data_IF_487472305765
#
_entry.id   IF_487472305765
#
_cell.length_a   1.000
_cell.length_b   1.000
_cell.length_c   1.000
_cell.angle_alpha   90.00
_cell.angle_beta   90.00
_cell.angle_gamma   90.00
#
_symmetry.space_group_name_H-M   'P 1'
#
loop_
_entity.id
_entity.type
_entity.pdbx_description
1 polymer ?
#
# COMPACT_ATOMS: atom_id res chain seq x y z
N UNK A 1 4.79 -62.65 28.32
CA UNK A 1 4.51 -62.45 27.12
C UNK A 1 4.18 -60.82 27.35
N UNK A 2 4.62 -59.92 26.56
CA UNK A 2 4.24 -58.71 26.91
C UNK A 2 3.24 -58.18 26.21
N UNK A 3 2.23 -57.94 26.68
CA UNK A 3 0.72 -57.45 25.80
C UNK A 3 1.53 -56.01 24.98
N UNK A 4 1.43 -55.59 23.53
CA UNK A 4 1.63 -54.81 23.13
C UNK A 4 0.30 -53.67 23.14
N UNK A 5 0.37 -52.46 23.67
CA UNK A 5 -0.98 -51.38 23.64
C UNK A 5 -0.69 -50.67 22.53
N UNK A 6 -1.90 -50.52 21.79
CA UNK A 6 -1.74 -49.59 20.90
C UNK A 6 -2.70 -48.47 21.32
N UNK A 7 -2.39 -47.21 21.28
CA UNK A 7 -2.95 -46.18 21.69
C UNK A 7 -3.11 -45.29 20.37
N UNK A 8 -4.26 -44.67 19.86
CA UNK A 8 -5.17 -44.10 18.89
C UNK A 8 -5.28 -42.47 19.37
N UNK A 9 -4.53 -41.62 19.23
CA UNK A 9 -4.64 -40.24 19.33
C UNK A 9 -5.52 -39.68 18.25
N UNK A 10 -6.99 -39.63 18.58
CA UNK A 10 -8.08 -38.78 17.61
C UNK A 10 -8.29 -37.36 17.09
N UNK A 11 -8.34 -36.57 18.45
CA UNK A 11 -8.27 -34.97 18.67
C UNK A 11 -7.64 -33.94 19.52
N UNK A 12 -7.00 -33.26 19.05
CA UNK A 12 -6.36 -32.38 19.89
C UNK A 12 -6.87 -30.82 20.58
N UNK A 13 -6.95 -30.73 21.71
CA UNK A 13 -7.62 -29.53 21.91
C UNK A 13 -6.86 -28.81 22.74
N UNK A 14 -7.20 -27.58 22.08
CA UNK A 14 -6.38 -26.17 22.94
C UNK A 14 -7.59 -25.57 23.28
N UNK A 15 -6.67 -25.38 25.11
CA UNK A 15 -7.21 -24.43 25.75
C UNK A 15 -6.02 -23.86 26.47
N UNK A 16 -6.52 -22.44 26.04
CA UNK A 16 -5.07 -21.81 27.21
C UNK A 16 -4.00 -22.04 27.42
N UNK A 17 -3.06 -22.03 26.46
CA UNK A 17 -1.76 -22.33 26.27
C UNK A 17 -1.06 -23.73 27.07
N UNK A 18 -1.92 -24.57 26.98
CA UNK A 18 -1.62 -26.00 26.90
C UNK A 18 -2.26 -27.13 25.40
N UNK A 19 -1.35 -27.78 25.26
CA UNK A 19 -2.03 -29.10 24.26
C UNK A 19 -2.53 -30.00 24.72
N UNK A 20 -3.63 -30.75 24.99
CA UNK A 20 -3.90 -32.25 25.55
C UNK A 20 -4.11 -32.97 24.34
N UNK A 21 -3.46 -34.08 24.15
CA UNK A 21 -3.95 -35.27 23.64
C UNK A 21 -5.14 -36.26 23.97
N UNK A 22 -6.16 -36.55 23.31
CA UNK A 22 -7.44 -37.47 23.52
C UNK A 22 -6.91 -38.82 22.86
N UNK A 23 -6.08 -39.73 23.85
CA UNK A 23 -6.01 -40.97 22.93
C UNK A 23 -7.22 -41.44 23.70
N UNK A 24 -7.54 -42.81 23.13
CA UNK A 24 -8.39 -43.73 23.11
C UNK A 24 -7.65 -45.27 23.03
N UNK A 25 -8.13 -45.54 24.36
CA UNK A 25 -7.39 -47.47 24.22
C UNK A 25 -7.98 -48.06 23.61
N UNK A 26 -7.24 -49.32 22.41
CA UNK A 26 -8.53 -49.48 21.66
C UNK A 26 -8.02 -51.51 22.10
N UNK A 27 -8.84 -52.37 22.12
CA UNK A 27 -8.40 -53.51 22.33
C UNK A 27 -8.27 -54.54 20.89
N UNK A 28 -6.93 -54.66 20.88
CA UNK A 28 -6.81 -55.76 20.05
C UNK A 28 -6.95 -56.73 19.81
N UNK A 29 -8.06 -57.28 20.35
CA UNK A 29 -9.63 -58.37 20.15
C UNK A 29 -10.44 -57.78 18.68
N UNK A 30 -10.71 -56.52 18.78
CA UNK A 30 -11.40 -55.86 18.09
C UNK A 30 -10.72 -55.98 16.66
N UNK A 31 -9.36 -55.57 16.47
CA UNK A 31 -9.05 -55.16 15.20
C UNK A 31 -9.03 -56.27 14.56
N UNK A 32 -8.73 -57.73 14.77
CA UNK A 32 -8.41 -58.31 13.90
C UNK A 32 -9.52 -59.08 13.59
N UNK A 33 -10.91 -58.44 13.83
CA UNK A 33 -12.06 -59.13 13.18
C UNK A 33 -12.78 -58.12 12.45
N UNK A 34 -11.90 -57.91 11.16
CA UNK A 34 -12.49 -57.80 10.25
C UNK A 34 -13.91 -56.62 9.67
N UNK A 35 -13.35 -55.43 9.95
CA UNK A 35 -14.22 -54.18 8.94
C UNK A 35 -13.28 -53.36 8.26
N UNK A 36 -12.57 -53.73 7.52
CA UNK A 36 -11.08 -53.41 6.65
C UNK A 36 -12.03 -52.04 5.40
N UNK A 37 -13.91 -52.11 5.89
CA UNK A 37 -14.44 -51.09 5.32
C UNK A 37 -14.53 -49.67 5.86
N UNK A 38 -14.63 -49.76 6.93
CA UNK A 38 -14.62 -48.74 8.02
C UNK A 38 -13.17 -48.09 8.16
N UNK A 39 -12.33 -48.42 8.28
CA UNK A 39 -11.12 -48.18 7.85
C UNK A 39 -10.62 -47.37 6.83
N UNK A 40 -10.76 -48.23 5.54
CA UNK A 40 -10.42 -47.49 4.33
C UNK A 40 -11.52 -46.05 4.35
N UNK A 41 -13.15 -46.28 4.87
CA UNK A 41 -13.61 -44.84 4.48
C UNK A 41 -12.96 -43.97 5.78
N UNK A 42 -12.44 -44.23 6.75
CA UNK A 42 -11.88 -43.22 7.66
C UNK A 42 -10.48 -42.62 7.32
N UNK A 43 -9.70 -43.28 6.61
CA UNK A 43 -8.09 -42.87 5.97
C UNK A 43 -8.82 -42.18 4.52
N UNK A 44 -9.44 -42.65 3.52
CA UNK A 44 -9.92 -41.40 2.64
C UNK A 44 -10.59 -40.44 2.71
N UNK A 45 -11.16 -40.23 4.16
CA UNK A 45 -11.81 -38.83 4.28
C UNK A 45 -10.93 -37.94 5.38
N UNK A 46 -10.03 -38.88 6.09
CA UNK A 46 -8.77 -37.69 6.49
C UNK A 46 -7.75 -37.31 5.32
N UNK A 47 -7.58 -37.97 4.67
CA UNK A 47 -6.25 -37.91 3.53
C UNK A 47 -7.49 -36.61 2.31
N UNK A 48 -8.40 -36.72 2.25
CA UNK A 48 -8.95 -35.69 1.25
C UNK A 48 -9.03 -34.42 2.36
N UNK A 49 -8.93 -34.25 3.50
CA UNK A 49 -9.44 -32.78 4.63
C UNK A 49 -7.88 -32.17 4.89
N UNK A 50 -7.03 -32.99 4.71
CA UNK A 50 -5.49 -33.34 4.85
C UNK A 50 -4.99 -32.58 3.25
N UNK A 51 -5.78 -32.51 2.18
CA UNK A 51 -5.22 -32.02 1.26
C UNK A 51 -6.39 -30.34 0.65
N UNK A 52 -7.25 -30.69 1.23
CA UNK A 52 -7.74 -29.40 1.17
C UNK A 52 -7.46 -28.23 2.44
N UNK A 53 -6.85 -29.01 3.23
CA UNK A 53 -6.43 -27.97 4.38
C UNK A 53 -4.75 -27.41 3.71
N UNK A 54 -4.36 -28.29 2.96
CA UNK A 54 -3.10 -28.00 2.68
C UNK A 54 -2.89 -27.00 1.38
N UNK A 55 -4.53 -27.16 0.26
CA UNK A 55 -4.63 -26.17 -0.56
C UNK A 55 -4.68 -24.95 0.37
N UNK A 56 -5.48 -24.74 0.81
CA UNK A 56 -5.66 -23.31 1.40
C UNK A 56 -4.86 -22.74 2.01
N UNK A 57 -3.31 -22.92 2.52
CA UNK A 57 -2.71 -22.82 2.75
C UNK A 57 -1.42 -22.07 2.15
N UNK A 58 -1.70 -22.49 0.46
CA UNK A 58 -0.80 -22.19 -0.41
C UNK A 58 -1.61 -20.57 -0.90
N UNK A 59 -2.61 -20.42 -0.79
CA UNK A 59 -3.48 -18.92 -1.27
C UNK A 59 -3.33 -17.61 -0.69
N UNK A 60 -2.39 -17.92 0.56
CA UNK A 60 -1.98 -16.74 1.46
C UNK A 60 -0.38 -16.40 0.32
N UNK A 61 -0.57 -16.20 -0.87
CA UNK A 61 0.57 -15.26 -1.28
C UNK A 61 0.61 -13.62 -0.62
N UNK A 62 1.09 -13.36 -0.19
CA UNK A 62 1.31 -11.94 0.38
C UNK A 62 1.12 -10.94 -0.63
N UNK A 63 0.25 -10.57 -0.95
CA UNK A 63 0.20 -9.49 -2.31
C UNK A 63 1.18 -9.00 -2.14
N UNK A 64 2.44 -8.60 -2.95
CA UNK A 64 3.80 -7.76 -2.75
C UNK A 64 3.43 -6.13 -3.78
N UNK A 65 2.97 -5.57 -2.69
CA UNK A 65 2.94 -4.18 -3.31
C UNK A 65 3.82 -4.12 -4.48
N UNK A 66 3.71 -3.79 -6.11
CA UNK A 66 4.04 -3.64 -6.98
C UNK A 66 4.83 -2.18 -6.48
N UNK A 67 6.13 -2.23 -7.35
CA UNK A 67 6.90 -0.73 -6.74
C UNK A 67 6.20 0.31 -7.58
N UNK A 68 5.61 1.19 -7.57
CA UNK A 68 5.56 2.38 -7.79
C UNK A 68 6.94 3.70 -8.30
N UNK A 69 6.93 3.73 -9.68
CA UNK A 69 8.41 5.05 -9.79
C UNK A 69 8.10 6.19 -10.48
N UNK A 70 8.11 7.06 -9.91
CA UNK A 70 7.23 8.52 -10.30
C UNK A 70 8.65 9.42 -10.09
N UNK A 71 8.48 10.58 -10.41
CA UNK A 71 9.49 12.16 -10.52
C UNK A 71 8.01 13.42 -9.82
N UNK A 72 8.18 14.37 -9.20
CA UNK A 72 7.55 15.03 -8.92
C UNK A 72 8.08 17.05 -10.12
N UNK A 73 7.32 17.47 -9.96
CA UNK A 73 7.79 18.87 -10.77
C UNK A 73 6.73 19.59 -10.21
N UNK A 74 6.49 21.33 -9.97
CA UNK A 74 5.90 22.59 -9.59
C UNK A 74 6.31 23.67 -10.45
N UNK A 75 5.05 24.22 -10.66
CA UNK A 75 5.41 25.62 -11.55
C UNK A 75 4.28 26.27 -10.49
N UNK A 76 5.16 27.60 -10.87
CA UNK A 76 4.08 29.06 -10.01
C UNK A 76 3.44 29.46 -10.81
N UNK A 77 2.64 30.42 -11.00
CA UNK A 77 1.81 31.41 -11.51
C UNK A 77 1.32 32.65 -10.67
N UNK A 78 2.22 33.56 -11.06
CA UNK A 78 1.36 34.56 -10.02
C UNK A 78 1.69 36.01 -10.98
N UNK A 79 0.51 36.78 -10.74
CA UNK A 79 0.62 38.15 -11.13
C UNK A 79 1.51 39.13 -10.43
N UNK A 80 2.54 40.03 -10.72
CA UNK A 80 3.65 40.74 -10.17
C UNK A 80 4.79 40.20 -9.92
N UNK A 81 4.99 39.29 -10.22
CA UNK A 81 6.11 38.85 -9.80
C UNK A 81 7.23 38.41 -11.14
N UNK A 82 8.10 38.01 -10.73
CA UNK A 82 9.23 37.18 -11.92
C UNK A 82 9.32 35.55 -11.74
N UNK A 83 9.50 35.07 -12.64
CA UNK A 83 10.13 34.04 -12.92
C UNK A 83 8.11 33.07 -12.71
N UNK A 84 7.33 33.35 -13.28
CA UNK A 84 5.94 33.18 -13.73
C UNK A 84 6.04 31.94 -14.57
N UNK A 85 5.08 30.43 -14.39
CA UNK A 85 5.67 29.68 -14.96
C UNK A 85 6.77 28.70 -15.01
N UNK A 86 7.29 28.71 -13.68
CA UNK A 86 8.64 28.25 -13.49
C UNK A 86 8.62 27.71 -11.98
N UNK A 87 9.68 26.94 -11.66
CA UNK A 87 9.54 26.55 -10.46
C UNK A 87 10.40 27.18 -9.41
N UNK A 88 10.63 28.74 -9.47
CA UNK A 88 10.97 29.71 -8.49
C UNK A 88 10.21 30.71 -9.27
N UNK A 89 9.90 31.56 -7.92
CA UNK A 89 9.08 32.86 -8.11
C UNK A 89 10.24 33.98 -7.23
N UNK A 90 10.22 35.07 -7.67
CA UNK A 90 10.53 36.38 -7.27
C UNK A 90 9.79 37.29 -7.13
N UNK A 91 9.44 37.67 -5.80
CA UNK A 91 8.50 39.16 -5.42
C UNK A 91 9.50 40.20 -5.14
N UNK A 92 9.53 41.22 -5.65
CA UNK A 92 9.87 42.45 -5.04
C UNK A 92 9.01 43.07 -4.18
N UNK A 93 9.85 43.32 -3.28
CA UNK A 93 9.77 44.44 -1.88
C UNK A 93 9.84 46.12 -2.20
N UNK A 94 9.97 46.67 -1.49
CA UNK A 94 10.05 48.13 -1.58
C UNK A 94 11.28 47.99 -1.01
N UNK A 95 12.28 49.40 -1.21
CA UNK A 95 13.38 49.12 -0.66
C UNK A 95 14.94 48.35 -1.70
N UNK A 96 14.58 47.42 -2.50
CA UNK A 96 15.18 46.58 -3.10
C UNK A 96 15.38 45.28 -2.24
N UNK A 97 13.98 44.98 -1.50
CA UNK A 97 13.65 43.45 -0.57
C UNK A 97 13.14 42.96 -1.74
N UNK A 98 13.63 41.31 -1.47
CA UNK A 98 13.12 40.78 -2.78
C UNK A 98 12.57 38.95 -1.85
N UNK A 99 11.45 38.37 -2.10
CA UNK A 99 11.08 37.07 -1.85
C UNK A 99 11.28 36.42 -2.66
N UNK A 100 12.00 35.24 -2.52
CA UNK A 100 12.25 33.92 -3.68
C UNK A 100 11.41 32.91 -2.78
N UNK A 101 10.58 32.03 -3.28
CA UNK A 101 10.09 30.60 -3.32
C UNK A 101 10.81 30.01 -4.34
N UNK A 102 11.07 28.74 -3.81
CA UNK A 102 11.40 27.85 -5.27
C UNK A 102 11.08 26.50 -4.44
N UNK A 103 10.64 25.76 -5.46
CA UNK A 103 10.16 24.03 -5.37
C UNK A 103 11.47 23.12 -5.74
N UNK A 104 11.55 22.47 -5.06
CA UNK A 104 12.30 21.12 -5.47
C UNK A 104 11.37 19.82 -5.52
N UNK A 105 11.14 19.83 -6.74
CA UNK A 105 11.03 18.06 -6.93
C UNK A 105 11.26 17.14 -6.64
N UNK A 106 10.84 15.76 -6.42
CA UNK A 106 11.78 14.19 -6.37
C UNK A 106 12.04 14.58 -7.83
N UNK A 107 13.53 13.42 -8.12
CA UNK A 107 13.79 12.72 -9.22
C UNK A 107 13.29 11.29 -9.31
N UNK A 108 13.49 10.77 -9.96
CA UNK A 108 13.14 9.25 -10.06
C UNK A 108 13.11 8.67 -9.30
N UNK A 109 12.07 8.23 -8.24
CA UNK A 109 11.78 7.67 -6.98
C UNK A 109 10.94 6.52 -6.60
N UNK A 110 11.44 5.03 -6.59
CA UNK A 110 10.85 3.78 -6.55
C UNK A 110 10.21 3.57 -5.46
N UNK A 111 8.82 3.21 -4.80
CA UNK A 111 8.54 2.87 -3.37
C UNK A 111 7.98 1.63 -3.67
N UNK A 112 7.45 1.31 -3.00
CA UNK A 112 6.79 -0.10 -3.07
C UNK A 112 5.22 0.76 -1.88
N UNK A 113 4.00 0.24 -2.19
CA UNK A 113 2.84 0.87 -1.59
C UNK A 113 2.19 0.14 -0.93
N UNK A 114 1.39 0.31 0.11
CA UNK A 114 1.50 1.91 0.56
C UNK A 114 2.03 2.15 1.51
N UNK A 115 2.56 3.40 0.83
CA UNK A 115 3.83 3.83 1.76
C UNK A 115 3.38 5.79 1.95
N UNK A 116 4.13 6.37 3.04
CA UNK A 116 4.62 7.97 3.45
C UNK A 116 5.39 8.41 2.44
N UNK A 117 5.29 9.69 1.59
CA UNK A 117 6.82 9.85 1.39
C UNK A 117 6.41 11.55 1.12
N UNK A 118 7.20 11.97 0.62
CA UNK A 118 7.70 14.00 0.36
C UNK A 118 7.14 13.29 -1.02
N UNK A 119 6.17 14.67 -1.75
CA UNK A 119 6.48 14.91 -2.90
C UNK A 119 7.38 16.21 -3.19
N UNK A 120 7.94 16.63 -2.51
CA UNK A 120 9.14 18.31 -2.60
C UNK A 120 8.75 18.20 -1.31
N UNK A 121 9.85 19.62 -1.91
CA UNK A 121 10.07 21.39 -0.64
C UNK A 121 10.31 22.12 -1.39
N UNK A 122 9.02 23.11 -0.59
CA UNK A 122 9.36 24.39 -1.16
C UNK A 122 10.54 25.43 0.17
N UNK A 123 11.53 25.96 -0.73
CA UNK A 123 12.47 26.60 0.06
C UNK A 123 11.95 28.15 0.16
N UNK A 124 11.73 28.96 1.09
CA UNK A 124 11.59 30.84 1.18
C UNK A 124 13.00 31.26 1.00
N UNK A 125 13.55 32.33 0.41
CA UNK A 125 14.56 33.24 0.88
C UNK A 125 14.01 34.80 0.82
N UNK A 126 14.46 35.58 1.60
CA UNK A 126 14.30 36.70 1.47
C UNK A 126 15.35 37.81 1.49
N UNK A 127 15.51 38.32 0.73
CA UNK A 127 16.32 39.82 0.96
C UNK A 127 16.26 40.66 1.25
N UNK A 128 17.22 41.45 2.26
CA UNK A 128 16.64 42.89 3.02
C UNK A 128 15.90 42.65 4.18
N UNK A 129 15.43 43.45 4.78
CA UNK A 129 15.02 43.68 6.30
C UNK A 129 13.44 44.26 5.69
N UNK A 130 12.56 44.32 4.71
CA UNK A 130 11.60 44.64 4.54
C UNK A 130 10.55 43.28 4.50
N UNK A 131 9.38 43.54 5.01
CA UNK A 131 7.79 42.84 4.63
C UNK A 131 7.54 42.33 3.29
N UNK A 132 7.29 41.22 2.74
CA UNK A 132 6.83 40.87 1.29
C UNK A 132 5.85 40.51 0.63
N UNK A 133 5.00 40.70 0.29
CA UNK A 133 3.66 40.06 0.09
C UNK A 133 3.44 39.10 -1.19
N UNK A 134 3.44 37.32 -0.54
CA UNK A 134 3.35 37.09 -1.75
C UNK A 134 2.08 36.18 -2.10
N UNK A 135 1.37 36.48 -3.13
CA UNK A 135 0.35 35.15 -3.63
C UNK A 135 0.61 35.30 -4.98
N UNK A 136 -0.13 33.74 -5.20
CA UNK A 136 -0.11 33.06 -6.30
C UNK A 136 -1.09 31.68 -6.76
N UNK A 137 -0.65 31.27 -7.59
CA UNK A 137 -1.09 29.34 -7.80
C UNK A 137 0.27 28.95 -7.74
N UNK A 138 0.13 27.59 -7.35
CA UNK A 138 1.01 26.71 -7.80
C UNK A 138 0.32 25.69 -8.16
N UNK A 139 1.44 24.59 -8.80
CA UNK A 139 0.99 23.03 -9.50
C UNK A 139 1.90 22.58 -9.52
N UNK A 140 1.32 21.68 -8.06
CA UNK A 140 2.05 20.01 -8.42
C UNK A 140 1.79 18.86 -9.31
N UNK A 141 2.74 18.51 -10.23
CA UNK A 141 2.84 17.70 -11.26
C UNK A 141 3.27 16.06 -10.81
N UNK A 142 2.40 14.97 -10.38
CA UNK A 142 3.23 13.84 -10.65
C UNK A 142 3.43 13.21 -11.89
N UNK A 143 4.88 12.63 -12.02
CA UNK A 143 4.56 12.16 -13.37
C UNK A 143 4.77 10.39 -12.62
N UNK A 144 3.91 9.61 -13.10
CA UNK A 144 4.40 7.69 -12.73
C UNK A 144 4.96 7.31 -14.37
N UNK A 145 6.09 6.20 -13.87
CA UNK A 145 6.50 5.81 -15.05
C UNK A 145 5.82 4.05 -15.11
N UNK A 146 6.09 3.84 -13.68
CA UNK A 146 5.65 2.18 -13.21
C UNK A 146 4.51 2.51 -12.33
N UNK A 147 3.26 1.08 -12.32
CA UNK A 147 3.20 0.54 -13.35
C UNK A 147 2.74 0.27 -14.20
N UNK A 148 1.95 2.03 -14.31
CA UNK A 148 1.42 2.49 -15.69
C UNK A 148 1.59 3.50 -15.66
N UNK A 149 2.66 4.06 -17.02
CA UNK A 149 2.71 5.43 -17.10
C UNK A 149 1.62 6.38 -17.32
N UNK A 150 1.77 7.64 -16.68
CA UNK A 150 0.98 8.67 -16.93
C UNK A 150 1.26 9.87 -15.68
N UNK A 151 0.82 10.96 -15.78
CA UNK A 151 0.86 12.43 -14.88
C UNK A 151 -0.28 13.20 -15.06
N UNK A 152 -0.76 13.35 -13.22
CA UNK A 152 -1.70 14.64 -12.87
C UNK A 152 -1.15 15.67 -12.13
N UNK A 153 -2.00 16.50 -11.47
CA UNK A 153 -1.41 17.63 -10.80
C UNK A 153 -2.17 17.67 -9.56
N UNK A 154 -1.83 18.71 -8.64
CA UNK A 154 -2.21 19.14 -7.87
C UNK A 154 -2.38 20.93 -7.89
N UNK A 155 -3.87 21.08 -7.63
CA UNK A 155 -3.47 22.62 -7.83
C UNK A 155 -3.78 23.34 -6.83
N UNK A 156 -2.99 24.40 -5.99
CA UNK A 156 -2.90 25.17 -5.00
C UNK A 156 -2.97 26.59 -5.28
N UNK A 157 -3.17 27.17 -3.90
CA UNK A 157 -3.08 28.82 -4.10
C UNK A 157 -2.12 28.93 -2.96
N UNK A 158 -1.13 29.79 -3.25
CA UNK A 158 -0.27 30.13 -1.91
C UNK A 158 -0.76 31.67 -1.86
N UNK A 159 -0.47 31.79 -0.52
CA UNK A 159 -0.70 33.36 -0.12
C UNK A 159 0.43 33.47 1.30
N UNK A 160 0.72 34.51 1.61
CA UNK A 160 1.75 34.92 3.06
C UNK A 160 2.38 36.21 2.83
N UNK A 161 2.84 36.56 4.32
CA UNK A 161 3.49 37.50 4.85
C UNK A 161 4.89 37.02 4.80
N UNK A 162 5.88 37.50 4.39
CA UNK A 162 7.27 37.42 4.54
C UNK A 162 8.21 38.13 5.31
N UNK A 163 9.13 38.31 6.28
CA UNK A 163 10.36 38.94 6.18
C UNK A 163 11.55 38.27 6.79
N UNK A 164 13.08 39.03 6.60
CA UNK A 164 13.87 38.35 7.10
C UNK A 164 14.47 37.88 8.43
N UNK A 165 13.37 38.94 9.37
CA UNK A 165 13.35 38.74 11.03
C UNK A 165 12.40 37.34 11.46
N UNK A 166 12.18 36.65 10.74
CA UNK A 166 11.92 35.52 11.61
C UNK A 166 9.95 35.49 11.68
N UNK A 167 9.18 36.30 11.35
CA UNK A 167 7.85 36.87 11.44
C UNK A 167 7.37 36.88 9.84
N UNK A 168 7.18 34.89 9.48
CA UNK A 168 6.38 35.40 8.17
C UNK A 168 5.49 33.92 8.37
N UNK A 169 4.62 34.22 7.32
CA UNK A 169 3.56 33.71 7.56
C UNK A 169 2.76 32.74 6.55
N UNK A 170 3.24 32.27 5.55
CA UNK A 170 3.12 31.26 4.22
C UNK A 170 2.49 30.43 4.32
N UNK A 171 1.23 30.30 3.75
CA UNK A 171 0.60 29.06 3.68
C UNK A 171 0.23 28.53 1.94
N UNK A 172 0.19 27.44 2.06
CA UNK A 172 -0.33 26.64 0.45
C UNK A 172 -1.30 25.85 0.74
N UNK A 173 -1.94 26.30 -0.06
CA UNK A 173 -3.26 25.37 0.29
C UNK A 173 -3.78 24.92 -1.23
N UNK A 174 -3.91 23.41 -1.17
CA UNK A 174 -4.51 22.64 -2.23
C UNK A 174 -5.72 22.23 -2.06
N UNK A 175 -6.52 22.48 -3.38
CA UNK A 175 -7.83 22.37 -3.64
C UNK A 175 -8.03 20.94 -3.94
N UNK A 176 -6.81 20.14 -4.48
CA UNK A 176 -6.96 19.33 -5.28
C UNK A 176 -6.37 18.55 -4.21
N UNK A 177 -6.50 17.51 -3.50
CA UNK A 177 -5.83 16.33 -2.15
C UNK A 177 -5.46 15.39 -2.85
N UNK A 178 -5.84 14.68 -3.54
CA UNK A 178 -5.75 13.66 -4.17
C UNK A 178 -6.15 13.37 -5.31
N UNK A 179 -5.12 12.52 -6.35
CA UNK A 179 -4.97 12.34 -7.76
C UNK A 179 -4.78 10.44 -7.82
N UNK A 180 -5.92 10.34 -8.74
CA UNK A 180 -5.07 8.63 -9.61
C UNK A 180 -5.08 8.48 -10.72
N UNK A 181 -3.46 7.83 -10.70
CA UNK A 181 -2.83 7.30 -12.08
C UNK A 181 -2.34 5.96 -11.97
N UNK A 182 -3.30 5.12 -13.31
CA UNK A 182 -3.03 4.00 -13.41
C UNK A 182 -3.46 2.96 -12.33
N UNK A 183 -4.37 3.39 -11.25
CA UNK A 183 -4.63 2.92 -9.94
C UNK A 183 -4.16 2.77 -8.82
N UNK A 184 -3.11 4.22 -8.71
CA UNK A 184 -2.18 4.55 -7.97
C UNK A 184 -2.75 5.42 -7.48
N UNK A 185 -2.68 5.73 -6.21
CA UNK A 185 -3.46 7.44 -5.49
C UNK A 185 -2.43 7.92 -4.70
N UNK A 186 -2.13 9.34 -5.16
CA UNK A 186 -1.43 10.26 -4.61
C UNK A 186 -2.29 11.21 -3.60
N UNK A 187 -1.94 11.22 -2.09
CA UNK A 187 -2.73 12.07 -1.88
C UNK A 187 -1.60 12.52 -1.17
N UNK A 188 -1.83 13.98 -0.85
CA UNK A 188 -1.54 15.52 -0.08
C UNK A 188 -1.81 15.32 1.90
N UNK A 189 -0.93 14.83 2.50
CA UNK A 189 -1.28 14.76 4.21
C UNK A 189 -1.31 15.69 4.82
N UNK A 190 -0.52 17.14 4.74
CA UNK A 190 -0.46 18.41 5.30
C UNK A 190 -0.91 19.65 4.72
N UNK A 191 -2.13 19.32 4.42
CA UNK A 191 -3.16 20.02 3.87
C UNK A 191 -3.93 21.09 4.64
N UNK A 192 -3.99 22.41 5.13
CA UNK A 192 -2.68 23.68 4.51
C UNK A 192 -1.46 23.39 4.58
N UNK A 193 -0.65 23.53 4.05
CA UNK A 193 0.85 23.86 4.41
C UNK A 193 1.60 25.03 4.61
N UNK A 194 1.65 25.11 5.97
CA UNK A 194 2.17 26.42 6.40
C UNK A 194 3.84 26.44 5.71
N UNK A 195 4.57 27.80 5.18
CA UNK A 195 5.83 27.65 4.73
C UNK A 195 6.80 28.19 5.96
N UNK A 196 7.80 27.90 5.92
CA UNK A 196 8.25 28.45 7.28
C UNK A 196 9.47 29.25 6.59
N UNK A 197 9.47 30.30 7.24
CA UNK A 197 10.36 31.74 7.26
C UNK A 197 11.51 31.29 7.26
N UNK A 198 12.22 31.64 6.12
CA UNK A 198 13.87 31.56 5.89
C UNK A 198 15.09 31.37 7.30
N UNK A 199 14.86 31.96 8.46
CA UNK A 199 15.52 32.16 9.53
C UNK A 199 14.96 30.81 10.02
N UNK A 200 14.22 29.84 9.72
CA UNK A 200 13.80 28.66 10.66
C UNK A 200 13.86 27.58 9.57
N UNK A 201 14.52 26.31 10.07
CA UNK A 201 14.29 25.10 9.08
C UNK A 201 15.15 25.65 7.68
N UNK A 202 15.85 26.74 7.42
CA UNK A 202 16.81 27.17 6.20
C UNK A 202 15.75 27.75 5.01
N UNK A 203 14.43 27.81 6.06
CA UNK A 203 13.16 28.21 5.02
C UNK A 203 12.68 27.03 4.40
N UNK A 204 12.59 25.78 4.67
CA UNK A 204 12.41 24.80 3.78
C UNK A 204 11.30 23.91 4.31
N UNK A 205 9.94 23.74 3.51
CA UNK A 205 8.96 23.11 4.23
C UNK A 205 8.28 21.71 2.92
N UNK A 206 8.54 21.12 3.42
CA UNK A 206 8.27 19.68 2.87
C UNK A 206 6.41 19.52 2.41
N UNK A 207 6.16 19.23 1.42
CA UNK A 207 4.90 18.58 1.24
C UNK A 207 4.83 16.94 1.19
N UNK A 208 3.99 16.83 1.97
CA UNK A 208 3.85 15.47 2.78
C UNK A 208 2.92 14.61 2.07
N UNK A 209 3.04 13.70 1.40
CA UNK A 209 2.25 13.05 1.10
C UNK A 209 1.95 11.16 1.22
N UNK A 210 0.69 10.46 0.70
CA UNK A 210 0.79 9.32 0.64
C UNK A 210 0.56 8.38 -0.49
N UNK A 211 1.15 7.27 -0.75
CA UNK A 211 0.62 6.76 -2.46
C UNK A 211 0.15 5.13 -1.83
N UNK A 212 -0.96 5.14 -2.27
CA UNK A 212 -1.66 3.89 -1.68
C UNK A 212 -1.99 3.18 -3.49
N UNK A 213 -1.77 1.83 -3.52
CA UNK A 213 -2.40 1.22 -4.73
C UNK A 213 -3.61 0.27 -4.49
N UNK A 214 -4.27 0.20 -5.58
CA UNK A 214 -5.12 -1.06 -5.25
C UNK A 214 -4.60 -2.23 -5.62
N UNK A 215 -4.62 -3.00 -4.45
CA UNK A 215 -4.09 -4.53 -5.11
C UNK A 215 -5.05 -5.40 -6.04
N UNK A 216 -4.55 -5.17 -7.36
CA UNK A 216 -5.43 -6.37 -8.05
C UNK A 216 -5.29 -7.75 -7.75
N UNK A 217 -6.25 -8.29 -7.96
CA UNK A 217 -5.84 -9.80 -7.25
C UNK A 217 -5.65 -9.89 -9.03
N UNK A 218 -4.34 -10.86 -8.77
CA UNK A 218 -3.61 -11.48 -9.70
C UNK A 218 -4.43 -12.45 -10.48
N UNK A 219 -4.95 -11.87 -12.34
CA UNK A 219 -5.88 -12.71 -12.79
C UNK A 219 -5.46 -14.25 -12.56
N UNK A 220 -4.12 -14.82 -12.41
CA UNK A 220 -4.03 -16.04 -12.49
C UNK A 220 -3.88 -16.80 -11.44
N UNK A 221 -4.12 -16.60 -10.29
CA UNK A 221 -4.92 -16.82 -9.06
C UNK A 221 -6.48 -17.07 -9.14
N UNK A 222 -7.27 -16.55 -9.61
CA UNK A 222 -8.51 -16.56 -10.10
C UNK A 222 -8.97 -17.57 -11.16
N UNK A 223 -7.76 -16.99 -12.10
CA UNK A 223 -8.01 -18.75 -12.95
C UNK A 223 -7.45 -20.34 -12.89
N UNK A 224 -6.64 -20.12 -11.54
CA UNK A 224 -5.70 -21.23 -10.95
C UNK A 224 -6.96 -21.90 -10.47
N UNK A 225 -7.67 -21.19 -9.33
CA UNK A 225 -8.61 -21.38 -8.28
C UNK A 225 -9.98 -21.88 -9.42
N UNK A 226 -10.29 -21.70 -10.22
CA UNK A 226 -11.19 -21.77 -11.38
C UNK A 226 -10.95 -23.16 -11.62
N UNK A 227 -9.80 -23.16 -12.69
CA UNK A 227 -9.27 -24.83 -13.20
C UNK A 227 -9.11 -25.63 -11.94
N UNK A 228 -8.70 -25.75 -10.86
CA UNK A 228 -8.48 -26.55 -9.63
C UNK A 228 -10.02 -26.98 -9.57
N UNK A 229 -10.78 -26.14 -9.18
CA UNK A 229 -12.74 -26.34 -8.50
C UNK A 229 -13.05 -26.90 -9.69
N UNK A 230 -12.74 -26.80 -11.22
CA UNK A 230 -13.44 -27.60 -12.34
C UNK A 230 -12.99 -29.05 -12.44
N UNK A 231 -12.05 -29.65 -12.03
CA UNK A 231 -10.93 -30.41 -11.73
C UNK A 231 -11.46 -31.37 -10.94
N UNK A 232 -11.64 -30.73 -9.78
CA UNK A 232 -11.73 -31.59 -8.50
C UNK A 232 -13.43 -32.07 -9.03
N UNK A 233 -14.67 -30.94 -9.47
CA UNK A 233 -15.64 -32.11 -10.00
C UNK A 233 -15.75 -32.62 -10.69
N UNK A 234 -14.84 -32.66 -11.90
CA UNK A 234 -14.89 -33.42 -13.01
C UNK A 234 -14.08 -34.77 -12.08
N UNK A 235 -13.78 -35.21 -11.74
CA UNK A 235 -12.96 -35.91 -10.80
C UNK A 235 -13.56 -36.80 -9.79
N UNK A 236 -14.66 -36.37 -9.09
CA UNK A 236 -15.80 -36.58 -8.00
C UNK A 236 -16.79 -37.08 -9.13
N UNK A 237 -17.55 -36.27 -10.14
CA UNK A 237 -18.34 -36.76 -11.03
C UNK A 237 -18.08 -38.11 -11.52
N UNK A 238 -16.96 -38.69 -11.96
CA UNK A 238 -16.56 -40.09 -12.62
C UNK A 238 -16.37 -41.22 -11.75
N UNK A 239 -16.20 -41.01 -10.31
CA UNK A 239 -16.45 -41.89 -9.26
C UNK A 239 -17.85 -42.32 -8.77
N UNK A 240 -18.57 -40.95 -9.07
CA UNK A 240 -20.12 -41.67 -8.65
C UNK A 240 -20.59 -42.08 -9.85
N UNK A 241 -20.27 -42.19 -11.43
CA UNK A 241 -20.21 -42.92 -12.32
C UNK A 241 -20.44 -44.49 -12.28
N UNK A 242 -19.20 -44.72 -12.02
CA UNK A 242 -18.86 -46.33 -11.56
C UNK A 242 -19.18 -46.95 -10.54
N UNK A 243 -19.93 -46.29 -10.10
CA UNK A 243 -20.53 -47.07 -8.15
C UNK A 243 -21.78 -47.58 -9.11
N UNK A 244 -22.24 -47.29 -10.03
CA UNK A 244 -23.77 -47.26 -10.60
C UNK A 244 -24.04 -48.62 -11.68
N UNK A 245 -22.77 -49.11 -11.79
CA UNK A 245 -22.86 -50.32 -12.58
C UNK A 245 -22.89 -51.56 -12.14
N UNK A 246 -22.60 -51.56 -10.87
CA UNK A 246 -22.74 -53.28 -10.17
C UNK A 246 -24.73 -53.38 -9.78
#
# INVERSE_FOLDING_TARGET
MARAEIRVCSSIEVRTNRIRFKCVRMDRRRYLRGDNTHMARLLKTSLMTAMLVGMMSFAASTANADPVTFTTSGTFTCGGCSGSGTNSVTFAGGMGNALMITFTGLGSTSLNTPTGTSFGNFQTFVSGNGVINASGTFTLTITQSVPIAGSDSFSATFSGTFSASNSGTGVVNFSVTAVTIGGITYSITNNPLNLVPPASNNGITTVQGQITGSAVPEPASMLLLGTGLIGIAGAVRRRFKSSSSE
#
